data_IF_649757245323
#
_entry.id   IF_649757245323
#
_cell.length_a   1.000
_cell.length_b   1.000
_cell.length_c   1.000
_cell.angle_alpha   90.00
_cell.angle_beta   90.00
_cell.angle_gamma   90.00
#
_symmetry.space_group_name_H-M   'P 1'
#
loop_
_entity.id
_entity.type
_entity.pdbx_description
1 polymer ?
#
# COMPACT_ATOMS: atom_id res chain seq x y z
N UNK A 1 3.59 -6.48 17.90
CA UNK A 1 4.66 -5.96 17.76
C UNK A 1 5.62 -6.94 17.20
N UNK A 2 5.32 -8.64 17.09
CA UNK A 2 6.35 -9.38 16.71
C UNK A 2 6.22 -9.32 15.07
N UNK A 3 5.10 -9.27 14.44
CA UNK A 3 4.57 -9.61 12.88
C UNK A 3 6.15 -8.49 12.14
N UNK A 4 5.64 -7.10 12.90
CA UNK A 4 6.62 -5.72 12.44
C UNK A 4 8.47 -6.29 11.83
N UNK A 5 8.72 -6.43 13.16
CA UNK A 5 10.03 -6.90 13.21
C UNK A 5 10.42 -7.98 12.20
N UNK A 6 9.35 -8.91 11.62
CA UNK A 6 9.52 -9.97 11.03
C UNK A 6 9.74 -9.66 9.73
N UNK A 7 8.74 -8.38 9.00
CA UNK A 7 8.75 -7.39 8.31
C UNK A 7 10.02 -6.78 7.67
N UNK A 8 10.32 -6.05 8.83
CA UNK A 8 11.56 -5.50 8.77
C UNK A 8 12.82 -6.49 8.55
N UNK A 9 12.96 -7.51 9.14
CA UNK A 9 13.87 -8.42 8.89
C UNK A 9 14.16 -9.27 7.39
N UNK A 10 13.18 -9.57 7.09
CA UNK A 10 12.33 -9.61 5.43
C UNK A 10 12.97 -9.19 4.60
N UNK A 11 12.16 -7.46 5.00
CA UNK A 11 12.80 -6.32 4.07
C UNK A 11 14.26 -6.14 3.99
N UNK A 12 14.98 -5.90 4.86
CA UNK A 12 16.45 -5.66 5.03
C UNK A 12 17.30 -7.11 4.31
N UNK A 13 17.43 -8.23 4.47
CA UNK A 13 17.84 -9.53 4.00
C UNK A 13 17.54 -9.24 2.95
N UNK A 14 16.54 -8.86 2.08
CA UNK A 14 15.87 -9.03 0.66
C UNK A 14 16.71 -7.44 -0.09
N UNK A 15 16.95 -6.51 0.85
CA UNK A 15 18.02 -5.45 0.43
C UNK A 15 19.17 -5.95 0.35
N UNK A 16 19.92 -6.67 1.41
CA UNK A 16 21.26 -6.68 1.06
C UNK A 16 21.20 -8.17 0.47
N UNK A 17 20.94 -8.51 -0.11
CA UNK A 17 20.86 -9.72 -1.20
C UNK A 17 21.00 -9.34 -2.71
N UNK A 18 22.65 -10.18 -3.00
CA UNK A 18 22.88 -10.20 -4.11
C UNK A 18 22.48 -10.01 -5.67
N UNK A 19 21.23 -11.34 -5.13
CA UNK A 19 20.51 -11.14 -6.73
C UNK A 19 19.33 -10.17 -6.78
N UNK A 20 19.02 -9.59 -6.06
CA UNK A 20 17.60 -8.47 -6.08
C UNK A 20 17.94 -7.56 -6.81
N UNK A 21 17.26 -6.99 -7.49
CA UNK A 21 16.82 -6.39 -9.00
C UNK A 21 17.19 -4.97 -8.07
N UNK A 22 17.63 -3.74 -8.79
CA UNK A 22 17.32 -2.29 -8.32
C UNK A 22 16.25 -1.87 -8.09
N UNK A 23 14.95 -2.09 -8.71
CA UNK A 23 13.46 -2.04 -8.90
C UNK A 23 13.19 -2.08 -7.68
N UNK A 24 13.45 -3.62 -7.36
CA UNK A 24 13.12 -4.32 -6.32
C UNK A 24 13.58 -4.36 -4.67
N UNK A 25 15.02 -3.72 -4.86
CA UNK A 25 15.87 -3.31 -4.03
C UNK A 25 14.99 -1.61 -3.19
N UNK A 26 14.95 -0.77 -4.20
CA UNK A 26 13.95 0.37 -4.07
C UNK A 26 12.75 0.44 -3.62
N UNK A 27 11.79 -0.68 -4.12
CA UNK A 27 10.75 -1.01 -3.07
C UNK A 27 11.17 -1.52 -1.67
N UNK A 28 11.71 -2.65 -1.93
CA UNK A 28 12.02 -2.89 -0.25
C UNK A 28 12.45 -1.74 0.85
N UNK A 29 13.13 -0.93 0.09
CA UNK A 29 14.12 0.25 1.01
C UNK A 29 12.79 1.34 0.93
N UNK A 30 11.67 1.75 0.23
CA UNK A 30 10.49 2.35 0.49
C UNK A 30 9.70 1.75 1.84
N UNK A 31 9.17 0.69 1.54
CA UNK A 31 8.48 0.13 2.26
C UNK A 31 8.77 -0.10 4.11
N UNK A 32 10.82 -0.20 3.91
CA UNK A 32 10.94 -0.42 5.23
C UNK A 32 10.85 0.67 5.94
N UNK A 33 11.31 1.94 5.26
CA UNK A 33 11.16 3.68 5.75
C UNK A 33 10.00 3.60 6.03
N UNK A 34 9.11 3.40 5.59
CA UNK A 34 7.64 3.61 5.50
C UNK A 34 7.45 2.92 6.88
N UNK A 35 7.38 1.29 7.15
CA UNK A 35 7.17 1.19 7.94
C UNK A 35 8.08 1.67 9.93
N UNK A 36 9.32 2.08 9.43
CA UNK A 36 10.36 2.79 10.42
C UNK A 36 9.73 4.06 10.79
N UNK A 37 9.06 4.69 9.81
CA UNK A 37 8.16 6.17 10.09
C UNK A 37 6.89 5.79 10.59
N UNK A 38 6.27 5.06 10.41
CA UNK A 38 4.59 4.81 10.77
C UNK A 38 5.05 4.78 12.15
N UNK A 39 6.06 4.23 12.69
CA UNK A 39 6.81 3.53 13.90
C UNK A 39 6.64 4.91 15.03
N UNK A 40 7.52 5.90 14.60
CA UNK A 40 7.72 7.12 14.81
C UNK A 40 6.82 7.92 14.64
N UNK A 41 5.47 7.86 13.80
CA UNK A 41 4.85 9.25 13.56
C UNK A 41 3.67 8.91 14.98
N UNK A 42 4.07 7.53 16.07
CA UNK A 42 2.39 7.51 16.84
C UNK A 42 2.78 8.54 18.07
N UNK A 43 4.40 8.71 18.35
CA UNK A 43 4.92 9.48 19.48
C UNK A 43 5.05 11.36 18.88
N UNK A 44 4.96 12.07 17.70
CA UNK A 44 5.49 12.84 17.61
C UNK A 44 4.33 13.71 16.64
N UNK A 45 3.28 14.08 17.43
CA UNK A 45 2.10 15.24 16.91
C UNK A 45 3.00 16.71 16.71
N UNK A 46 4.64 16.73 16.31
CA UNK A 46 4.86 18.05 15.84
C UNK A 46 4.37 18.36 14.63
N UNK A 47 4.19 19.43 14.10
CA UNK A 47 4.05 20.07 12.55
C UNK A 47 5.22 20.62 12.58
N UNK A 48 6.55 19.61 12.35
CA UNK A 48 8.13 20.03 11.67
C UNK A 48 8.31 19.20 11.45
N UNK A 49 7.69 18.17 10.45
CA UNK A 49 7.98 17.34 9.09
C UNK A 49 8.50 18.01 7.57
N UNK A 50 8.87 19.07 7.67
CA UNK A 50 9.22 19.87 6.45
C UNK A 50 10.90 20.11 6.41
N UNK A 51 11.07 19.09 6.77
CA UNK A 51 12.85 19.27 6.62
C UNK A 51 13.42 17.71 5.72
N UNK A 52 13.42 16.31 7.18
CA UNK A 52 13.95 15.74 6.41
C UNK A 52 13.94 14.68 5.57
N UNK A 53 12.49 14.61 5.77
CA UNK A 53 12.00 13.67 4.26
C UNK A 53 11.81 14.28 3.12
N UNK A 54 12.17 15.69 2.64
CA UNK A 54 12.59 16.23 1.61
C UNK A 54 13.39 15.89 0.22
N UNK A 55 14.47 15.28 0.94
CA UNK A 55 15.74 14.92 -0.34
C UNK A 55 15.37 13.14 -0.73
N UNK A 56 14.40 13.12 -0.64
CA UNK A 56 13.61 11.54 -1.53
C UNK A 56 13.36 11.90 -2.72
N UNK A 57 13.30 10.48 -3.21
CA UNK A 57 13.28 10.59 -5.48
C UNK A 57 11.98 10.70 -5.54
N UNK A 58 10.73 11.34 -4.50
CA UNK A 58 9.93 11.78 -5.47
C UNK A 58 9.23 13.15 -5.30
N UNK A 59 9.94 14.08 -4.84
CA UNK A 59 9.73 15.60 -4.56
C UNK A 59 9.61 16.06 -6.08
N UNK A 60 9.73 15.30 -7.45
CA UNK A 60 9.41 16.13 -8.51
C UNK A 60 8.79 15.57 -9.51
N UNK A 61 8.93 13.55 -9.04
CA UNK A 61 8.26 12.84 -9.59
C UNK A 61 6.80 13.28 -9.94
N UNK A 62 6.59 13.25 -11.38
CA UNK A 62 5.06 13.23 -12.08
C UNK A 62 4.64 11.92 -11.68
N UNK A 63 2.99 12.45 -11.59
CA UNK A 63 2.44 11.32 -11.16
C UNK A 63 2.54 9.65 -11.81
N UNK A 64 2.85 9.67 -13.16
CA UNK A 64 3.07 8.33 -13.73
C UNK A 64 3.82 7.84 -13.18
N UNK A 65 5.08 8.59 -12.30
CA UNK A 65 6.24 8.08 -11.67
C UNK A 65 5.64 7.25 -10.32
N UNK A 66 5.00 8.09 -9.94
CA UNK A 66 4.41 7.92 -8.32
C UNK A 66 3.31 6.31 -8.38
N UNK A 67 2.64 6.36 -9.35
CA UNK A 67 1.56 5.30 -10.13
C UNK A 67 2.54 4.33 -10.08
N UNK A 68 4.32 4.09 -11.24
CA UNK A 68 4.74 3.03 -10.99
C UNK A 68 5.25 2.56 -9.97
N UNK A 69 6.01 3.60 -9.08
CA UNK A 69 6.24 3.70 -7.77
C UNK A 69 4.99 2.78 -6.72
N UNK A 70 3.77 2.75 -6.86
CA UNK A 70 3.01 2.04 -6.43
C UNK A 70 2.87 0.83 -6.92
N UNK A 71 2.50 0.86 -7.94
CA UNK A 71 2.52 -0.64 -8.45
C UNK A 71 3.51 -1.14 -7.83
N UNK A 72 5.10 -1.08 -8.20
CA UNK A 72 6.37 -1.75 -7.52
C UNK A 72 6.11 -2.25 -5.99
N UNK A 73 5.31 -1.34 -5.02
CA UNK A 73 5.56 -1.46 -4.08
C UNK A 73 3.98 -2.55 -4.11
N UNK A 74 3.15 -2.62 -4.66
CA UNK A 74 1.92 -3.22 -4.86
C UNK A 74 2.69 -4.58 -4.97
N UNK A 75 3.10 -4.68 -5.90
CA UNK A 75 3.70 -6.18 -6.60
C UNK A 75 4.60 -6.66 -5.27
N UNK A 76 5.44 -5.78 -4.78
CA UNK A 76 6.42 -6.52 -3.52
C UNK A 76 6.07 -7.37 -2.97
N UNK A 77 4.36 -5.93 -1.99
CA UNK A 77 3.94 -6.70 -1.01
C UNK A 77 3.05 -7.81 -0.95
N UNK A 78 2.90 -8.33 -2.55
CA UNK A 78 2.05 -9.71 -3.05
C UNK A 78 2.92 -10.74 -2.69
N UNK A 79 5.09 -10.29 -3.03
CA UNK A 79 5.69 -11.24 -3.42
C UNK A 79 6.30 -11.38 -1.96
N UNK A 80 6.34 -10.62 -0.92
CA UNK A 80 7.48 -10.88 0.12
C UNK A 80 6.45 -11.28 0.93
N UNK A 81 5.16 -10.74 1.40
CA UNK A 81 4.06 -10.78 2.63
C UNK A 81 3.56 -12.12 2.45
N UNK A 82 3.03 -12.49 1.56
CA UNK A 82 2.32 -14.15 1.28
C UNK A 82 2.87 -15.09 2.28
N UNK A 83 2.72 -15.31 3.41
CA UNK A 83 3.40 -16.28 4.21
C UNK A 83 2.13 -17.09 4.43
N UNK A 84 2.22 -18.47 4.30
CA UNK A 84 0.69 -18.99 4.88
C UNK A 84 1.04 -19.19 6.60
N UNK A 85 -0.17 -18.78 7.41
CA UNK A 85 -0.22 -18.50 8.57
C UNK A 85 0.00 -19.78 9.23
N UNK A 86 1.25 -20.45 10.02
CA UNK A 86 1.59 -22.02 10.63
C UNK A 86 0.01 -21.91 11.77
N UNK A 87 -0.47 -23.12 12.10
CA UNK A 87 -1.95 -23.46 12.60
C UNK A 87 -0.92 -22.80 14.16
N UNK A 88 -1.75 -21.98 14.91
CA UNK A 88 -1.59 -21.33 15.85
C UNK A 88 -0.92 -20.68 16.44
N UNK A 89 -0.39 -19.75 15.34
CA UNK A 89 0.24 -18.31 15.39
C UNK A 89 -0.55 -17.14 15.45
N UNK A 90 -0.27 -15.87 15.63
CA UNK A 90 -1.39 -14.54 15.65
C UNK A 90 -0.81 -13.85 14.08
N UNK A 91 -1.02 -14.12 13.00
CA UNK A 91 -0.71 -13.47 11.91
C UNK A 91 -0.90 -12.23 12.50
N UNK A 92 0.11 -10.88 12.15
CA UNK A 92 -0.85 -10.06 11.83
C UNK A 92 -1.48 -9.49 10.40
N UNK A 93 -2.62 -8.91 10.12
CA UNK A 93 -3.07 -8.59 8.97
C UNK A 93 -2.65 -8.31 8.02
N UNK A 94 -1.96 -9.16 6.69
CA UNK A 94 -1.51 -8.39 5.97
C UNK A 94 -2.78 -8.47 4.42
N UNK A 95 -3.79 -7.19 4.43
CA UNK A 95 -4.46 -6.82 3.72
C UNK A 95 -4.51 -7.22 1.86
N UNK A 96 -2.80 -7.09 1.95
CA UNK A 96 -2.34 -6.75 0.55
C UNK A 96 -1.83 -8.35 0.02
N UNK A 97 -0.95 -8.93 1.36
CA UNK A 97 -0.34 -10.32 0.91
C UNK A 97 -1.33 -11.39 1.02
N UNK A 98 -2.17 -11.22 1.82
CA UNK A 98 -3.63 -12.20 2.06
C UNK A 98 -4.64 -12.08 0.77
N UNK A 99 -4.49 -11.48 0.19
CA UNK A 99 -5.56 -11.36 -1.04
C UNK A 99 -5.53 -12.47 -1.68
N UNK A 100 -6.57 -12.85 -2.12
CA UNK A 100 -6.80 -14.11 -2.93
C UNK A 100 -5.62 -14.06 -4.32
N UNK A 101 -4.79 -15.13 -4.47
CA UNK A 101 -4.14 -15.14 -5.99
C UNK A 101 -4.81 -14.83 -7.12
N UNK A 102 -6.11 -14.68 -7.29
CA UNK A 102 -6.43 -13.83 -8.53
C UNK A 102 -6.59 -12.48 -8.79
N UNK A 103 -6.73 -11.61 -7.48
CA UNK A 103 -6.69 -10.65 -7.86
C UNK A 103 -5.73 -9.97 -8.04
N UNK A 104 -6.24 -9.25 -9.62
CA UNK A 104 -5.17 -8.09 -10.03
C UNK A 104 -4.89 -6.40 -9.70
N UNK A 105 -4.33 -5.35 -10.12
CA UNK A 105 -4.01 -4.51 -9.30
C UNK A 105 -3.63 -3.76 -11.04
N UNK A 106 -4.62 -2.53 -11.22
CA UNK A 106 -3.74 -1.45 -12.16
C UNK A 106 -4.09 -0.38 -11.27
N UNK A 107 -2.76 0.68 -11.68
CA UNK A 107 -2.93 1.74 -10.96
C UNK A 107 -2.39 2.57 -12.21
N UNK A 108 -3.50 3.46 -12.70
CA UNK A 108 -3.86 4.72 -13.43
C UNK A 108 -3.74 5.89 -13.33
N UNK A 109 -3.35 6.64 -14.26
CA UNK A 109 -3.12 8.27 -13.97
C UNK A 109 -4.10 9.20 -14.68
N UNK A 110 -5.56 8.96 -14.71
CA UNK A 110 -5.92 9.46 -15.43
C UNK A 110 -5.91 11.44 -15.01
N UNK A 111 -5.93 11.87 -16.66
CA UNK A 111 -6.14 13.28 -16.79
C UNK A 111 -4.66 14.17 -16.09
N UNK A 112 -3.79 13.17 -15.23
CA UNK A 112 -2.46 13.94 -14.71
C UNK A 112 -3.36 14.59 -13.51
N UNK A 113 -4.49 14.38 -12.75
CA UNK A 113 -5.01 14.88 -11.60
C UNK A 113 -5.14 13.95 -10.68
N UNK A 114 -5.00 12.95 -10.91
CA UNK A 114 -4.91 12.06 -9.80
C UNK A 114 -4.45 10.52 -9.85
N UNK A 115 -4.81 9.62 -9.54
CA UNK A 115 -3.78 8.36 -9.09
C UNK A 115 -5.34 7.50 -8.66
N UNK A 116 -5.74 6.23 -9.40
CA UNK A 116 -6.83 5.61 -9.21
C UNK A 116 -6.21 4.10 -8.99
N UNK A 117 -6.36 3.27 -8.43
CA UNK A 117 -6.04 1.94 -8.21
C UNK A 117 -7.42 0.78 -8.36
N UNK A 118 -7.17 0.12 -8.93
CA UNK A 118 -8.17 -0.44 -8.98
C UNK A 118 -8.22 -1.56 -8.58
N UNK A 119 -8.39 -2.67 -8.40
CA UNK A 119 -8.59 -3.72 -7.90
C UNK A 119 -9.69 -4.58 -8.89
N UNK A 120 -9.21 -5.82 -9.16
CA UNK A 120 -9.76 -6.48 -10.51
C UNK A 120 -10.14 -7.85 -9.90
N UNK A 121 -10.62 -8.51 -10.32
CA UNK A 121 -10.75 -10.06 -10.33
C UNK A 121 -11.23 -10.51 -9.16
N UNK A 122 -12.01 -10.10 -8.74
CA UNK A 122 -12.29 -10.50 -6.39
C UNK A 122 -13.07 -11.31 -6.69
N UNK A 123 -13.00 -12.66 -6.38
CA UNK A 123 -14.12 -13.62 -5.98
C UNK A 123 -15.17 -13.22 -5.46
N UNK A 124 -16.06 -13.56 -5.81
CA UNK A 124 -17.34 -13.07 -5.27
C UNK A 124 -18.02 -13.53 -4.03
N UNK A 125 -17.73 -15.03 -3.70
CA UNK A 125 -17.62 -14.92 -2.23
C UNK A 125 -16.59 -15.17 -0.95
N UNK A 126 -15.56 -14.14 -1.45
CA UNK A 126 -14.49 -13.26 -0.72
C UNK A 126 -15.05 -11.96 -0.55
N UNK A 127 -15.48 -10.97 -1.45
CA UNK A 127 -14.96 -9.40 -2.07
C UNK A 127 -16.60 -9.10 -1.44
N UNK A 128 -17.45 -9.96 -1.45
CA UNK A 128 -18.70 -9.92 -0.93
C UNK A 128 -19.75 -10.27 -0.23
N UNK A 129 -20.34 -9.83 0.71
CA UNK A 129 -21.59 -10.33 1.65
C UNK A 129 -23.16 -10.15 1.58
N UNK A 130 -23.66 -11.08 1.70
CA UNK A 130 -25.16 -11.00 1.26
C UNK A 130 -25.76 -11.23 2.81
N UNK A 131 -26.10 -9.84 2.62
CA UNK A 131 -26.78 -9.23 4.16
C UNK A 131 -28.48 -9.16 3.87
N UNK A 132 -28.89 -9.41 3.93
CA UNK A 132 -30.67 -9.52 3.93
C UNK A 132 -30.59 -8.87 2.53
N UNK A 133 -30.48 -9.65 1.26
CA UNK A 133 -30.76 -9.47 0.39
C UNK A 133 -30.02 -8.16 -0.31
N UNK A 134 -29.42 -7.73 0.14
CA UNK A 134 -28.24 -6.62 -0.58
C UNK A 134 -27.05 -7.23 -0.42
N UNK A 135 -26.71 -6.69 -1.96
CA UNK A 135 -24.74 -7.49 -1.36
C UNK A 135 -24.03 -6.28 -0.81
N UNK A 136 -22.99 -6.21 -0.22
CA UNK A 136 -22.01 -5.37 0.58
C UNK A 136 -20.74 -5.73 0.70
N UNK A 137 -19.68 -5.03 0.62
CA UNK A 137 -18.40 -5.30 0.51
C UNK A 137 -17.85 -5.68 1.94
N UNK A 138 -17.21 -6.83 1.76
CA UNK A 138 -16.96 -7.72 2.43
C UNK A 138 -15.95 -7.06 3.49
N UNK A 139 -15.86 -6.84 4.73
CA UNK A 139 -14.56 -6.84 5.90
C UNK A 139 -13.12 -6.89 4.91
N UNK A 140 -13.06 -8.05 4.62
CA UNK A 140 -12.00 -8.58 3.91
C UNK A 140 -11.27 -7.37 2.89
N UNK A 141 -12.66 -7.41 1.73
CA UNK A 141 -12.06 -5.95 0.40
C UNK A 141 -11.85 -4.86 0.92
N UNK A 142 -12.77 -4.44 2.02
CA UNK A 142 -12.49 -2.77 2.78
C UNK A 142 -11.21 -2.89 3.55
N UNK A 143 -10.65 -4.23 3.95
CA UNK A 143 -9.26 -4.21 4.65
C UNK A 143 -8.49 -4.12 3.36
N UNK A 144 -8.32 -4.78 2.72
CA UNK A 144 -7.69 -4.33 1.20
C UNK A 144 -7.81 -3.04 0.96
N UNK A 145 -8.79 -2.48 0.79
CA UNK A 145 -9.10 -1.17 0.00
C UNK A 145 -8.41 -0.40 0.89
N UNK A 146 -8.87 -0.15 2.13
CA UNK A 146 -7.68 0.87 3.00
C UNK A 146 -6.13 0.65 3.39
N UNK A 147 -5.69 -0.41 3.04
CA UNK A 147 -4.26 -0.68 2.99
C UNK A 147 -4.07 -0.45 1.99
N UNK A 148 -4.28 -0.11 0.38
CA UNK A 148 -4.11 0.18 -0.49
C UNK A 148 -4.28 2.23 -0.25
N UNK A 149 -5.06 2.15 0.02
CA UNK A 149 -5.44 3.96 0.19
C UNK A 149 -4.09 4.56 1.55
N UNK A 150 -3.83 3.53 2.13
CA UNK A 150 -2.53 4.18 2.93
C UNK A 150 -1.46 3.99 2.40
N UNK A 151 -0.79 2.89 1.49
CA UNK A 151 -0.26 3.00 0.74
C UNK A 151 0.27 3.80 -0.36
N UNK A 152 -1.04 4.61 -0.86
CA UNK A 152 -1.57 5.38 -1.66
C UNK A 152 -0.93 7.04 -0.96
N UNK A 153 -1.25 7.06 0.40
CA UNK A 153 -1.53 8.40 0.74
C UNK A 153 -0.16 8.73 0.96
N UNK A 154 1.14 7.71 1.32
CA UNK A 154 2.09 7.72 1.93
C UNK A 154 3.16 8.74 0.54
N UNK A 155 1.96 8.72 -0.50
CA UNK A 155 2.87 9.32 -1.77
C UNK A 155 2.12 10.77 -1.55
N UNK A 156 0.94 11.06 -1.10
CA UNK A 156 0.28 12.27 -0.77
C UNK A 156 0.63 12.87 0.07
N UNK A 157 1.59 13.94 -0.13
CA UNK A 157 2.21 14.79 0.95
C UNK A 157 0.87 15.61 1.49
N UNK A 158 0.80 15.90 2.44
CA UNK A 158 -0.27 17.07 2.84
C UNK A 158 0.58 18.38 4.03
N UNK A 159 0.67 19.46 4.08
CA UNK A 159 1.10 20.62 4.64
C UNK A 159 0.08 21.24 4.77
N UNK A 160 0.10 22.44 5.81
CA UNK A 160 -0.67 23.35 6.49
C UNK A 160 -1.45 24.30 5.23
N UNK A 161 -0.07 24.40 4.10
CA UNK A 161 -0.13 25.13 3.33
C UNK A 161 -0.54 25.06 1.81
N UNK A 162 -0.18 23.58 1.58
CA UNK A 162 -0.19 22.85 0.43
C UNK A 162 -1.16 21.71 0.66
N UNK A 163 -2.02 21.87 -0.35
CA UNK A 163 -3.49 20.80 -0.16
C UNK A 163 -2.69 19.54 -0.88
N UNK A 164 -3.75 18.38 -1.54
CA UNK A 164 -3.07 17.26 -1.23
C UNK A 164 -3.08 17.26 -3.30
N UNK A 165 -1.48 16.67 -3.55
CA UNK A 165 -0.60 16.46 -4.32
C UNK A 165 -1.51 16.25 -5.81
N UNK A 166 -2.33 15.13 -4.89
CA UNK A 166 -3.11 14.43 -6.51
C UNK A 166 -4.15 13.42 -5.70
N UNK A 167 -5.67 13.98 -6.25
CA UNK A 167 -6.79 12.91 -6.15
C UNK A 167 -6.61 11.93 -6.16
N UNK A 168 -6.47 10.74 -5.28
CA UNK A 168 -6.37 9.16 -4.68
C UNK A 168 -7.99 8.72 -4.74
N UNK A 169 -8.19 7.77 -5.41
CA UNK A 169 -9.05 7.16 -5.73
C UNK A 169 -8.82 5.05 -5.51
N UNK A 170 -9.25 4.61 -4.57
CA UNK A 170 -9.68 2.75 -4.81
C UNK A 170 -10.88 2.79 -5.24
N UNK A 171 -10.76 1.85 -6.40
CA UNK A 171 -11.88 0.87 -6.69
C UNK A 171 -11.77 -0.27 -6.94
N UNK A 172 -13.46 -1.21 -6.83
CA UNK A 172 -13.42 -2.47 -7.31
C UNK A 172 -14.58 -2.71 -8.64
N UNK A 173 -13.29 -3.26 -9.50
CA UNK A 173 -14.58 -2.96 -11.51
C UNK A 173 -15.20 -1.40 -11.21
N UNK A 174 -16.14 -1.08 -11.63
CA UNK A 174 -16.53 -0.19 -11.46
C UNK A 174 -16.94 1.03 -10.29
N UNK A 175 -16.76 0.52 -9.52
CA UNK A 175 -17.35 1.26 -8.08
C UNK A 175 -16.03 1.98 -7.00
N UNK A 176 -16.35 3.06 -6.70
CA UNK A 176 -15.20 3.57 -5.75
C UNK A 176 -15.58 3.35 -4.54
N UNK A 177 -14.34 2.11 -3.38
CA UNK A 177 -14.50 2.12 -2.30
C UNK A 177 -13.75 3.21 -1.46
N UNK A 178 -13.20 3.96 -2.03
CA UNK A 178 -12.30 5.33 -1.05
C UNK A 178 -12.35 6.41 -2.14
N UNK A 179 -12.41 7.38 -1.34
CA UNK A 179 -12.21 8.90 -1.38
C UNK A 179 -10.44 9.38 -1.27
#
# INVERSE_FOLDING_TARGET
>A
MADASLRITRLRTLIEHPRTGDTERAAAQRMLDRILSKSRSRYDTSDRTYGARHDRVGRHAGLSRIADEIRDDIALARVVFSTPTLPGQLAAPDPIGDAPPGITYTVETPHDAGIVITINDVPADWGWISAGGVEAVSPALRALAGELAKLMDGYNHYGAHIGRRFFGRIRVGGETLIW
#
